data_IF_423706235383
#
_entry.id   IF_423706235383
#
_cell.length_a   1.000
_cell.length_b   1.000
_cell.length_c   1.000
_cell.angle_alpha   90.00
_cell.angle_beta   90.00
_cell.angle_gamma   90.00
#
_symmetry.space_group_name_H-M   'P 1'
#
loop_
_entity.id
_entity.type
_entity.pdbx_description
1 polymer ?
#
# COMPACT_ATOMS: atom_id res chain seq x y z
N UNK A 1 27.93 52.29 -0.41
CA UNK A 1 26.79 51.98 -0.64
C UNK A 1 26.43 50.80 0.06
N UNK A 2 25.21 50.91 0.85
CA UNK A 2 25.31 50.06 2.36
C UNK A 2 24.42 48.36 1.27
N UNK A 3 25.28 47.04 1.67
CA UNK A 3 24.86 45.95 1.56
C UNK A 3 23.20 46.06 2.67
N UNK A 4 22.65 45.43 1.84
CA UNK A 4 21.17 44.81 1.96
C UNK A 4 21.41 43.30 2.62
N UNK A 5 21.61 43.16 3.48
CA UNK A 5 21.46 41.51 3.86
C UNK A 5 19.75 41.12 4.15
N UNK A 6 19.42 40.77 3.31
CA UNK A 6 18.23 39.83 3.50
C UNK A 6 18.50 38.95 4.48
N UNK A 7 17.45 39.16 5.81
CA UNK A 7 17.51 37.84 6.98
C UNK A 7 17.10 36.79 6.63
N UNK A 8 17.97 35.58 6.17
CA UNK A 8 17.21 34.40 6.11
C UNK A 8 16.93 33.99 7.76
N UNK A 9 15.61 33.85 7.77
CA UNK A 9 15.04 33.25 8.67
C UNK A 9 15.18 31.93 8.59
N UNK A 10 16.40 31.63 9.98
CA UNK A 10 16.41 29.85 9.97
C UNK A 10 15.12 29.06 10.69
N UNK A 11 14.66 29.36 10.02
CA UNK A 11 13.35 27.71 10.52
C UNK A 11 13.95 26.89 11.08
N UNK A 12 13.44 26.46 12.28
CA UNK A 12 14.06 25.31 13.35
C UNK A 12 13.26 24.24 12.33
N UNK A 13 14.01 23.48 11.46
CA UNK A 13 13.40 21.80 11.64
C UNK A 13 13.10 21.46 12.37
N UNK A 14 11.78 21.00 12.89
CA UNK A 14 11.24 20.40 14.02
C UNK A 14 11.14 19.11 13.09
N UNK A 15 11.39 17.96 14.12
CA UNK A 15 11.38 16.75 14.04
C UNK A 15 10.32 16.12 14.96
N UNK A 16 8.85 16.54 14.80
CA UNK A 16 7.86 16.25 15.05
C UNK A 16 7.15 15.73 13.76
N UNK A 17 6.74 15.07 12.92
CA UNK A 17 5.81 13.81 12.79
C UNK A 17 6.09 12.91 12.48
N UNK A 18 6.55 11.85 13.59
CA UNK A 18 5.92 10.57 14.01
C UNK A 18 5.11 10.20 13.98
N UNK A 19 4.25 10.17 12.45
CA UNK A 19 2.88 9.65 12.14
C UNK A 19 2.73 8.28 13.22
N UNK A 20 2.24 7.95 14.23
CA UNK A 20 1.95 6.98 15.43
C UNK A 20 1.70 5.99 14.44
N UNK A 21 2.50 4.95 14.23
CA UNK A 21 2.87 3.68 13.70
C UNK A 21 1.74 2.79 14.31
N UNK A 22 0.46 2.56 13.61
CA UNK A 22 -0.74 2.29 13.93
C UNK A 22 -1.14 1.05 13.60
N UNK A 23 -0.20 -0.15 13.43
CA UNK A 23 0.62 -1.39 12.76
C UNK A 23 0.22 -2.33 13.69
N UNK A 24 0.45 -2.11 14.83
CA UNK A 24 0.72 -3.26 16.36
C UNK A 24 -0.27 -3.50 17.27
N UNK A 25 -2.01 -3.57 17.03
CA UNK A 25 -2.79 -3.40 17.95
C UNK A 25 -3.61 -4.62 16.89
N UNK A 26 -3.13 -5.74 16.13
CA UNK A 26 -4.51 -6.68 15.82
C UNK A 26 -3.41 -8.35 15.83
N UNK A 27 -3.09 -8.57 16.86
CA UNK A 27 -2.35 -9.94 17.52
C UNK A 27 -3.15 -10.10 18.54
N UNK A 28 -4.19 -10.54 19.28
CA UNK A 28 -4.61 -11.11 20.77
C UNK A 28 -6.39 -11.42 19.74
N UNK A 29 -6.81 -11.80 19.03
CA UNK A 29 -8.03 -12.18 18.69
C UNK A 29 -7.59 -13.82 19.08
N UNK A 30 -7.58 -14.08 20.34
CA UNK A 30 -7.84 -15.23 21.50
C UNK A 30 -9.38 -16.03 20.67
N UNK A 31 -8.20 -16.91 19.61
CA UNK A 31 -9.40 -18.15 19.08
C UNK A 31 -10.80 -18.95 19.88
N UNK A 32 -11.78 -18.26 20.66
CA UNK A 32 -12.38 -19.44 21.04
C UNK A 32 -12.56 -20.41 20.38
N UNK A 33 -11.39 -21.29 20.57
CA UNK A 33 -11.70 -22.95 19.53
C UNK A 33 -13.19 -23.43 20.34
N UNK A 34 -14.47 -23.06 19.49
CA UNK A 34 -16.02 -23.71 20.31
C UNK A 34 -15.43 -25.14 19.61
N UNK A 35 -14.74 -25.89 20.82
CA UNK A 35 -14.68 -27.62 20.66
C UNK A 35 -15.86 -27.92 20.72
N UNK A 36 -16.89 -28.59 20.18
CA UNK A 36 -17.53 -29.80 19.98
C UNK A 36 -18.28 -30.05 21.35
N UNK A 37 -19.35 -29.68 21.92
CA UNK A 37 -20.96 -29.56 22.58
C UNK A 37 -20.97 -30.98 23.54
N UNK A 38 -19.74 -31.01 24.47
CA UNK A 38 -20.09 -31.56 25.77
C UNK A 38 -20.11 -29.91 26.50
N UNK A 39 -21.65 -29.99 26.74
CA UNK A 39 -22.02 -29.10 28.16
C UNK A 39 -21.48 -29.74 29.39
N UNK A 40 -19.85 -29.04 29.63
CA UNK A 40 -19.26 -29.37 30.27
C UNK A 40 -20.02 -28.08 31.77
N UNK A 41 -19.64 -28.73 33.05
CA UNK A 41 -20.26 -27.80 34.42
C UNK A 41 -19.67 -26.36 33.79
N UNK A 42 -20.42 -25.43 34.56
CA UNK A 42 -19.83 -24.21 34.60
C UNK A 42 -19.15 -23.50 35.90
N UNK A 43 -17.92 -22.99 35.77
CA UNK A 43 -17.03 -22.88 36.98
C UNK A 43 -18.36 -22.66 37.93
N UNK A 44 -19.15 -21.89 38.27
CA UNK A 44 -20.44 -21.78 39.64
C UNK A 44 -20.68 -23.18 39.27
N UNK A 45 -21.17 -23.84 39.38
CA UNK A 45 -21.37 -25.33 39.42
C UNK A 45 -20.40 -26.18 39.85
N UNK A 46 -18.88 -26.18 39.30
CA UNK A 46 -18.32 -26.64 40.20
C UNK A 46 -18.11 -26.25 41.45
N UNK A 47 -18.34 -25.18 41.54
CA UNK A 47 -18.32 -24.50 43.24
C UNK A 47 -19.09 -25.37 43.66
N UNK A 48 -20.17 -25.18 43.47
CA UNK A 48 -21.90 -25.66 44.11
C UNK A 48 -20.98 -26.47 44.71
N UNK A 49 -20.66 -27.97 43.31
CA UNK A 49 -20.27 -29.40 43.80
C UNK A 49 -19.27 -29.82 45.16
N UNK A 50 -18.45 -28.50 44.66
CA UNK A 50 -17.20 -28.76 45.93
C UNK A 50 -17.89 -28.34 47.24
N UNK A 51 -18.19 -27.33 47.06
CA UNK A 51 -19.24 -27.22 48.48
C UNK A 51 -19.75 -28.05 49.00
N UNK A 52 -20.95 -28.44 48.37
CA UNK A 52 -21.27 -29.72 49.02
C UNK A 52 -20.46 -31.49 48.80
N UNK A 53 -19.91 -31.19 48.25
CA UNK A 53 -18.81 -32.98 48.87
C UNK A 53 -18.46 -32.48 49.88
N UNK A 54 -17.90 -31.37 50.17
CA UNK A 54 -16.85 -31.16 51.07
C UNK A 54 -17.14 -31.05 52.24
N UNK A 55 -19.20 -30.79 52.27
CA UNK A 55 -19.85 -30.26 53.16
C UNK A 55 -20.53 -31.79 54.00
N UNK A 56 -20.56 -33.26 53.09
CA UNK A 56 -21.16 -34.17 53.68
C UNK A 56 -19.59 -35.06 53.43
N UNK A 57 -18.30 -34.85 52.99
CA UNK A 57 -17.05 -35.49 53.33
C UNK A 57 -16.71 -35.56 54.84
N UNK A 58 -17.12 -34.39 55.07
CA UNK A 58 -16.03 -34.15 56.20
C UNK A 58 -16.62 -34.17 58.06
N UNK A 59 -17.83 -35.07 57.46
CA UNK A 59 -18.96 -35.89 58.63
C UNK A 59 -18.95 -36.85 58.61
N UNK A 60 -18.52 -37.84 59.64
CA UNK A 60 -18.14 -38.81 59.50
C UNK A 60 -20.07 -39.26 59.36
N UNK A 61 -19.66 -40.99 58.36
CA UNK A 61 -20.70 -41.63 57.82
C UNK A 61 -22.03 -41.63 58.70
N UNK A 62 -21.76 -42.16 59.94
CA UNK A 62 -22.78 -42.27 61.21
C UNK A 62 -23.33 -41.62 61.45
N UNK A 63 -23.21 -40.23 61.86
CA UNK A 63 -23.62 -38.76 62.00
C UNK A 63 -24.71 -38.27 60.61
N UNK A 64 -24.60 -38.31 59.47
CA UNK A 64 -24.33 -37.49 58.51
C UNK A 64 -25.88 -37.51 57.90
N UNK A 65 -26.11 -36.74 58.14
CA UNK A 65 -27.83 -36.25 57.62
C UNK A 65 -27.97 -35.67 55.82
N UNK A 66 -28.36 -36.64 55.37
CA UNK A 66 -28.30 -36.55 53.74
C UNK A 66 -29.66 -35.60 53.18
N UNK A 67 -29.52 -34.16 52.53
CA UNK A 67 -30.81 -33.76 52.02
C UNK A 67 -31.00 -34.42 50.75
N UNK A 68 -31.84 -34.58 50.56
CA UNK A 68 -31.99 -35.08 48.84
C UNK A 68 -31.91 -34.61 47.69
N UNK A 69 -32.45 -33.08 48.01
CA UNK A 69 -32.14 -32.21 47.06
C UNK A 69 -31.05 -32.01 46.55
N UNK A 70 -29.70 -31.77 47.68
CA UNK A 70 -28.67 -31.59 47.82
C UNK A 70 -27.71 -32.53 46.86
N UNK A 71 -28.50 -33.97 47.04
CA UNK A 71 -28.06 -34.92 46.40
C UNK A 71 -28.19 -35.16 45.18
N UNK A 72 -29.27 -34.93 45.09
CA UNK A 72 -29.80 -34.68 43.22
C UNK A 72 -29.41 -33.87 42.57
N UNK A 73 -29.27 -32.13 43.22
CA UNK A 73 -28.07 -31.17 42.69
C UNK A 73 -26.61 -31.59 42.20
N UNK A 74 -25.85 -32.41 43.18
CA UNK A 74 -25.01 -32.96 43.08
C UNK A 74 -24.71 -34.04 42.16
N UNK A 75 -25.52 -35.18 42.00
CA UNK A 75 -25.39 -36.02 41.08
C UNK A 75 -25.74 -35.04 39.28
N UNK A 76 -26.53 -34.07 39.30
CA UNK A 76 -26.84 -33.26 37.98
C UNK A 76 -25.74 -33.02 37.98
N UNK A 77 -24.86 -31.90 38.66
CA UNK A 77 -23.96 -31.28 38.49
C UNK A 77 -22.23 -32.44 37.96
N UNK A 78 -22.78 -33.36 38.51
CA UNK A 78 -21.58 -34.64 38.59
C UNK A 78 -21.52 -35.42 37.44
N UNK A 79 -22.96 -35.41 36.95
CA UNK A 79 -23.57 -36.02 35.24
C UNK A 79 -22.72 -34.82 34.19
N UNK A 80 -22.83 -33.51 34.44
CA UNK A 80 -22.42 -32.66 33.39
C UNK A 80 -20.87 -32.31 33.22
N UNK A 81 -20.18 -32.71 34.68
CA UNK A 81 -18.47 -32.23 34.61
C UNK A 81 -18.28 -33.69 33.30
N UNK A 82 -16.99 -33.09 32.71
CA UNK A 82 -16.37 -33.63 32.33
C UNK A 82 -15.45 -34.82 32.85
N UNK A 83 -14.55 -35.74 32.25
CA UNK A 83 -13.72 -36.37 33.00
C UNK A 83 -12.48 -36.00 33.32
N UNK A 84 -11.74 -35.03 33.28
CA UNK A 84 -10.79 -33.57 34.04
C UNK A 84 -11.24 -33.23 34.69
N UNK A 85 -12.56 -32.80 34.77
CA UNK A 85 -13.35 -31.73 35.40
C UNK A 85 -13.00 -32.71 36.85
N UNK A 86 -13.80 -33.57 36.44
CA UNK A 86 -14.34 -34.97 37.66
C UNK A 86 -13.13 -35.16 38.52
N UNK A 87 -11.37 -35.39 38.08
CA UNK A 87 -10.55 -35.50 38.65
C UNK A 87 -9.76 -34.33 39.50
N UNK A 88 -10.41 -33.51 39.06
CA UNK A 88 -9.81 -31.98 39.76
C UNK A 88 -11.18 -31.84 41.20
N UNK A 89 -12.11 -32.18 40.87
CA UNK A 89 -13.08 -32.19 41.95
C UNK A 89 -13.10 -33.21 42.68
N UNK A 90 -13.62 -32.66 44.21
CA UNK A 90 -13.87 -33.38 45.27
C UNK A 90 -14.65 -34.96 45.10
N UNK A 91 -13.67 -35.88 45.70
CA UNK A 91 -14.69 -37.43 45.29
C UNK A 91 -16.39 -37.46 45.94
N UNK A 92 -17.41 -37.95 45.19
CA UNK A 92 -18.68 -37.79 45.97
C UNK A 92 -18.55 -38.90 46.61
N UNK A 93 -20.03 -38.11 47.50
CA UNK A 93 -19.79 -38.57 48.82
C UNK A 93 -20.54 -40.54 49.05
N UNK A 94 -20.49 -41.23 49.56
CA UNK A 94 -21.07 -42.40 49.78
C UNK A 94 -22.50 -42.56 50.64
N UNK A 95 -22.65 -42.57 49.61
CA UNK A 95 -24.44 -42.47 49.87
C UNK A 95 -25.23 -44.06 50.60
N UNK A 96 -25.73 -44.28 51.62
CA UNK A 96 -26.50 -45.75 52.03
C UNK A 96 -28.02 -45.41 51.00
N UNK A 97 -28.05 -47.04 50.20
CA UNK A 97 -29.48 -47.11 49.39
C UNK A 97 -30.95 -47.17 50.53
N UNK A 98 -31.39 -46.52 49.48
CA UNK A 98 -32.80 -45.65 50.08
C UNK A 98 -33.83 -47.50 50.31
N UNK A 99 -34.27 -47.44 51.59
CA UNK A 99 -34.80 -48.60 51.86
C UNK A 99 -36.16 -48.66 50.95
N UNK A 100 -36.42 -49.98 50.67
CA UNK A 100 -37.44 -50.11 49.63
C UNK A 100 -39.48 -49.99 50.27
N UNK A 101 -39.62 -49.21 50.16
CA UNK A 101 -40.88 -49.11 49.72
C UNK A 101 -41.78 -49.92 48.85
N UNK A 102 -42.89 -50.26 49.56
CA UNK A 102 -43.72 -51.71 48.92
C UNK A 102 -45.15 -50.79 48.55
N UNK A 103 -45.08 -51.13 47.18
CA UNK A 103 -46.57 -50.48 46.32
C UNK A 103 -47.35 -51.40 46.10
N UNK A 104 -48.59 -51.28 46.85
CA UNK A 104 -49.81 -51.90 46.53
C UNK A 104 -50.74 -51.20 45.66
N UNK A 105 -51.41 -52.43 44.66
CA UNK A 105 -51.91 -52.47 43.09
C UNK A 105 -53.41 -53.08 43.63
N UNK A 106 -54.37 -52.15 42.73
CA UNK A 106 -55.45 -52.58 41.80
C UNK A 106 -56.48 -53.28 42.28
N UNK A 107 -57.61 -52.40 41.93
CA UNK A 107 -59.06 -53.13 41.87
C UNK A 107 -59.92 -52.77 40.30
N UNK A 108 -60.25 -53.88 39.25
CA UNK A 108 -60.70 -54.25 37.88
C UNK A 108 -62.11 -55.01 38.22
N UNK A 109 -63.46 -54.32 38.11
CA UNK A 109 -64.29 -54.53 37.84
C UNK A 109 -65.75 -54.05 37.31
N UNK A 110 -65.33 -53.72 36.42
CA UNK A 110 -66.35 -52.70 35.14
C UNK A 110 -66.04 -53.20 33.95
N UNK A 111 -66.32 -54.36 32.87
CA UNK A 111 -66.04 -54.81 31.74
C UNK A 111 -67.10 -55.27 30.79
N UNK A 112 -68.74 -55.05 30.81
CA UNK A 112 -69.57 -55.91 29.93
C UNK A 112 -70.61 -54.50 29.85
N UNK A 113 -70.24 -53.61 30.07
CA UNK A 113 -71.25 -52.69 29.55
C UNK A 113 -70.19 -52.05 28.43
N UNK A 114 -69.03 -51.86 28.78
CA UNK A 114 -67.98 -50.93 28.57
C UNK A 114 -67.74 -50.94 26.99
N UNK A 115 -68.44 -52.09 25.92
CA UNK A 115 -67.36 -52.53 24.95
C UNK A 115 -68.08 -51.63 23.82
N UNK A 116 -69.33 -51.65 23.37
CA UNK A 116 -69.88 -50.73 22.45
C UNK A 116 -69.65 -49.04 22.74
N UNK A 117 -70.06 -48.84 23.86
CA UNK A 117 -69.09 -48.09 24.64
C UNK A 117 -68.16 -47.22 24.29
N UNK A 118 -67.29 -48.89 23.91
CA UNK A 118 -65.45 -48.56 23.91
C UNK A 118 -65.13 -48.31 22.66
N UNK A 119 -66.27 -48.72 21.38
CA UNK A 119 -65.57 -48.66 20.02
C UNK A 119 -66.12 -47.56 19.57
N UNK A 120 -67.32 -47.22 19.91
CA UNK A 120 -67.30 -45.74 19.58
C UNK A 120 -66.58 -44.15 20.44
N UNK A 121 -66.07 -45.02 21.88
CA UNK A 121 -64.94 -44.23 22.13
C UNK A 121 -63.61 -44.13 21.21
N UNK A 122 -63.34 -45.66 20.81
CA UNK A 122 -61.70 -45.72 20.20
C UNK A 122 -61.85 -44.79 18.87
N UNK A 123 -63.01 -44.49 18.03
CA UNK A 123 -63.35 -44.09 16.78
C UNK A 123 -62.94 -42.60 17.26
N UNK A 124 -63.80 -42.01 18.33
CA UNK A 124 -63.24 -40.84 18.51
C UNK A 124 -62.11 -40.53 19.08
N UNK A 125 -61.74 -41.20 19.73
CA UNK A 125 -60.06 -41.14 20.52
C UNK A 125 -59.08 -41.27 19.04
N UNK A 126 -58.99 -42.41 17.98
CA UNK A 126 -58.36 -42.25 16.69
C UNK A 126 -58.52 -41.20 15.88
N UNK A 127 -59.78 -40.55 15.67
CA UNK A 127 -59.70 -39.42 15.14
C UNK A 127 -59.21 -38.01 15.51
N UNK A 128 -59.71 -37.63 16.76
CA UNK A 128 -58.35 -37.20 18.12
C UNK A 128 -57.06 -37.10 18.08
N UNK A 129 -56.31 -38.52 17.73
CA UNK A 129 -54.70 -38.81 17.71
C UNK A 129 -54.88 -38.58 16.68
N UNK A 130 -55.21 -38.64 15.44
CA UNK A 130 -54.84 -38.00 14.06
C UNK A 130 -55.18 -36.43 13.59
N UNK A 131 -56.44 -35.79 14.30
CA UNK A 131 -56.21 -34.74 14.24
C UNK A 131 -54.95 -34.27 14.85
N UNK A 132 -54.66 -34.60 15.98
CA UNK A 132 -53.10 -34.18 16.92
C UNK A 132 -52.27 -34.63 16.23
N UNK A 133 -52.01 -35.56 15.35
CA UNK A 133 -50.74 -35.73 14.45
C UNK A 133 -50.55 -34.82 13.65
N UNK A 134 -52.23 -34.70 12.94
CA UNK A 134 -52.06 -34.13 11.73
C UNK A 134 -51.35 -32.56 11.95
N UNK A 135 -51.58 -31.83 12.94
CA UNK A 135 -51.58 -30.39 13.37
C UNK A 135 -49.72 -30.64 14.20
N UNK A 136 -49.46 -31.27 14.74
CA UNK A 136 -48.22 -31.93 14.78
C UNK A 136 -47.36 -31.60 13.66
N UNK A 137 -47.55 -32.11 12.48
CA UNK A 137 -46.94 -32.07 11.26
C UNK A 137 -47.14 -31.05 10.74
N UNK A 138 -48.61 -30.24 10.92
CA UNK A 138 -48.18 -29.02 10.35
C UNK A 138 -47.19 -27.79 10.60
N UNK A 139 -47.45 -28.06 12.02
CA UNK A 139 -46.58 -26.86 12.80
C UNK A 139 -44.97 -27.29 12.89
N UNK A 140 -44.49 -28.76 13.19
CA UNK A 140 -43.17 -29.01 11.94
C UNK A 140 -43.18 -28.45 11.01
N UNK A 141 -43.76 -28.52 10.14
CA UNK A 141 -43.32 -28.06 8.80
C UNK A 141 -43.57 -26.04 8.78
N UNK A 142 -44.11 -25.82 9.45
CA UNK A 142 -44.09 -23.99 9.77
C UNK A 142 -42.90 -23.64 10.29
N UNK A 143 -42.52 -24.50 11.41
CA UNK A 143 -41.45 -24.14 12.07
C UNK A 143 -39.85 -24.31 10.70
N UNK A 144 -39.87 -25.10 10.46
CA UNK A 144 -38.82 -25.86 9.28
C UNK A 144 -39.44 -24.49 8.19
N UNK A 145 -40.35 -24.32 7.70
CA UNK A 145 -40.37 -22.99 6.88
C UNK A 145 -39.81 -22.06 7.80
N UNK A 146 -39.93 -21.56 8.77
CA UNK A 146 -39.28 -20.60 9.83
C UNK A 146 -38.32 -20.43 9.72
N UNK A 147 -37.57 -21.44 10.23
CA UNK A 147 -36.53 -21.48 9.97
C UNK A 147 -35.39 -20.99 8.87
N UNK A 148 -35.81 -21.75 7.62
CA UNK A 148 -35.51 -21.69 6.32
C UNK A 148 -34.96 -20.33 6.34
N UNK A 149 -36.17 -19.15 6.30
CA UNK A 149 -36.65 -18.19 6.08
C UNK A 149 -35.48 -17.09 6.81
N UNK A 150 -35.10 -17.39 7.89
CA UNK A 150 -34.41 -17.05 9.13
C UNK A 150 -33.07 -17.04 8.58
N UNK A 151 -32.90 -18.24 7.87
CA UNK A 151 -31.38 -18.70 7.82
C UNK A 151 -30.85 -17.89 6.42
N UNK A 152 -31.56 -18.35 5.63
CA UNK A 152 -31.60 -16.83 3.90
C UNK A 152 -31.91 -15.77 4.42
N UNK A 153 -32.29 -15.00 5.62
CA UNK A 153 -32.40 -13.62 5.99
C UNK A 153 -30.39 -13.49 6.71
N UNK A 154 -30.06 -14.61 7.65
CA UNK A 154 -28.86 -14.45 8.14
C UNK A 154 -27.44 -14.71 7.07
N UNK A 155 -27.90 -15.44 5.69
CA UNK A 155 -27.12 -15.48 4.81
C UNK A 155 -27.30 -13.60 4.07
N UNK A 156 -28.28 -13.71 3.96
CA UNK A 156 -28.18 -12.14 3.41
C UNK A 156 -27.72 -10.99 4.11
N UNK A 157 -27.95 -11.04 5.14
CA UNK A 157 -27.11 -10.13 5.99
C UNK A 157 -25.56 -9.81 6.07
N UNK A 158 -25.24 -11.68 6.31
CA UNK A 158 -23.34 -12.05 5.55
C UNK A 158 -22.95 -11.44 4.26
N UNK A 159 -23.93 -11.30 3.62
CA UNK A 159 -23.26 -11.01 2.18
C UNK A 159 -23.49 -9.82 2.24
N UNK A 160 -24.49 -9.12 2.20
CA UNK A 160 -24.37 -7.55 2.67
C UNK A 160 -22.88 -6.91 3.38
N UNK A 161 -22.78 -7.56 4.88
CA UNK A 161 -21.64 -6.99 5.49
C UNK A 161 -20.34 -7.32 4.57
N UNK A 162 -20.00 -8.53 3.60
CA UNK A 162 -19.41 -8.51 2.90
C UNK A 162 -19.11 -8.17 1.53
N UNK A 163 -19.95 -7.35 1.14
CA UNK A 163 -20.33 -6.06 0.20
C UNK A 163 -19.73 -4.50 0.63
N UNK A 164 -20.25 -4.49 1.43
CA UNK A 164 -19.79 -3.29 2.78
C UNK A 164 -18.35 -2.90 2.83
N UNK A 165 -17.79 -4.24 3.23
CA UNK A 165 -16.41 -4.09 3.72
C UNK A 165 -15.59 -4.12 2.35
N UNK A 166 -16.30 -4.87 1.12
CA UNK A 166 -15.00 -4.80 -0.28
C UNK A 166 -15.69 -3.47 -0.69
N UNK A 167 -16.29 -2.43 -0.87
CA UNK A 167 -16.90 -1.37 -0.73
C UNK A 167 -15.94 -0.66 -0.55
N UNK A 168 -15.89 -0.50 1.05
CA UNK A 168 -15.32 0.42 1.95
C UNK A 168 -13.17 0.50 1.80
N UNK A 169 -13.22 -1.29 1.48
CA UNK A 169 -11.93 -1.44 1.07
C UNK A 169 -11.35 -0.55 -0.01
N UNK A 170 -12.19 -0.60 -1.23
CA UNK A 170 -12.36 -0.38 -2.80
C UNK A 170 -12.08 1.39 -2.63
N UNK A 171 -12.58 1.76 -1.81
CA UNK A 171 -12.77 3.50 -1.71
C UNK A 171 -11.35 3.99 -1.27
N UNK A 172 -10.67 2.82 0.18
CA UNK A 172 -9.43 3.17 0.36
C UNK A 172 -8.28 3.07 -0.88
N UNK A 173 -7.79 1.80 -1.12
CA UNK A 173 -7.26 1.69 -2.48
C UNK A 173 -7.43 3.11 -3.69
N UNK A 174 -8.96 3.88 -3.67
CA UNK A 174 -9.09 4.30 -4.57
C UNK A 174 -8.52 5.59 -4.19
N UNK A 175 -8.36 5.96 -2.67
CA UNK A 175 -7.64 7.24 -2.31
C UNK A 175 -6.02 7.01 -2.04
N UNK A 176 -6.05 5.81 -1.94
CA UNK A 176 -4.20 5.55 -2.08
C UNK A 176 -3.87 6.27 -3.54
N UNK A 177 -4.37 5.16 -4.72
CA UNK A 177 -4.06 5.60 -6.02
C UNK A 177 -4.27 6.93 -6.51
N UNK A 178 -5.30 7.73 -6.23
CA UNK A 178 -5.39 9.20 -6.11
C UNK A 178 -4.39 9.77 -5.50
N UNK A 179 -3.58 9.75 -4.81
CA UNK A 179 -2.43 10.72 -3.89
C UNK A 179 -1.30 10.16 -4.60
N UNK A 180 -0.87 8.86 -4.69
CA UNK A 180 0.08 8.33 -5.92
C UNK A 180 0.08 9.17 -7.10
N UNK A 181 -0.90 9.42 -8.11
CA UNK A 181 -1.34 10.02 -8.96
C UNK A 181 -1.15 11.36 -8.90
N UNK A 182 -0.89 11.96 -7.35
CA UNK A 182 -0.78 13.38 -7.42
C UNK A 182 0.57 13.71 -7.17
N UNK A 183 1.46 12.69 -6.52
CA UNK A 183 2.75 12.51 -6.54
C UNK A 183 3.38 12.46 -7.41
N UNK A 184 2.89 11.81 -8.47
CA UNK A 184 3.85 11.79 -9.64
C UNK A 184 3.37 12.18 -10.45
N UNK A 185 2.01 13.49 -10.55
CA UNK A 185 2.26 14.46 -11.22
C UNK A 185 2.97 15.74 -11.19
N UNK A 186 3.41 15.76 -9.71
CA UNK A 186 4.14 16.78 -9.04
C UNK A 186 5.25 16.16 -9.47
N UNK A 187 5.88 15.08 -9.15
CA UNK A 187 7.27 14.59 -9.74
C UNK A 187 7.79 14.60 -11.38
N UNK A 188 7.01 14.77 -11.62
CA UNK A 188 6.76 15.09 -12.99
C UNK A 188 7.42 16.55 -13.46
N UNK A 189 6.49 17.32 -13.10
CA UNK A 189 6.59 18.70 -12.97
C UNK A 189 7.91 19.38 -12.90
N UNK A 190 7.95 18.73 -11.65
CA UNK A 190 9.75 19.07 -11.36
C UNK A 190 10.72 18.62 -12.31
N UNK A 191 10.35 17.65 -12.69
CA UNK A 191 11.37 17.34 -13.47
C UNK A 191 11.90 18.16 -15.18
N UNK A 192 10.28 18.08 -15.56
CA UNK A 192 10.21 18.85 -16.72
C UNK A 192 11.02 20.58 -16.19
N UNK A 193 10.46 20.86 -15.50
CA UNK A 193 11.38 22.28 -14.52
C UNK A 193 12.99 22.05 -14.85
N UNK A 194 13.15 21.16 -14.04
CA UNK A 194 14.88 21.04 -14.16
C UNK A 194 15.36 20.50 -15.93
N UNK A 195 14.91 19.98 -16.73
CA UNK A 195 15.07 19.98 -18.12
C UNK A 195 14.99 21.17 -18.75
N UNK A 196 13.58 22.17 -18.77
CA UNK A 196 14.03 23.12 -18.79
C UNK A 196 15.00 24.04 -18.40
N UNK A 197 15.48 24.51 -17.60
CA UNK A 197 16.69 24.52 -16.80
C UNK A 197 18.11 24.12 -17.96
N UNK A 198 18.17 23.03 -17.39
CA UNK A 198 19.46 22.07 -18.63
C UNK A 198 19.36 22.73 -19.81
N UNK A 199 18.07 22.34 -20.56
CA UNK A 199 17.94 23.58 -22.08
C UNK A 199 18.62 24.45 -22.33
N UNK A 200 18.12 25.27 -21.19
CA UNK A 200 18.51 26.80 -21.29
C UNK A 200 19.64 27.29 -20.86
N UNK A 201 20.03 26.35 -20.21
CA UNK A 201 22.13 26.29 -19.99
C UNK A 201 22.64 25.53 -20.82
N UNK A 202 22.09 24.79 -21.49
CA UNK A 202 23.23 23.80 -22.82
C UNK A 202 22.86 25.23 -24.08
N UNK A 203 21.52 25.34 -24.62
CA UNK A 203 21.36 27.13 -25.41
C UNK A 203 22.57 27.93 -25.24
N UNK A 204 22.57 28.34 -23.99
CA UNK A 204 23.36 29.79 -23.56
C UNK A 204 25.02 28.94 -23.90
N UNK A 205 25.10 27.96 -23.59
CA UNK A 205 26.68 27.31 -23.48
C UNK A 205 26.84 26.96 -25.59
N UNK A 206 25.83 26.81 -25.76
CA UNK A 206 26.20 26.77 -27.43
C UNK A 206 26.10 28.58 -28.34
N UNK A 207 25.61 29.16 -27.55
CA UNK A 207 25.44 30.70 -28.12
C UNK A 207 26.96 31.11 -27.66
N UNK A 208 27.61 30.79 -26.36
CA UNK A 208 28.73 31.43 -25.78
C UNK A 208 29.70 30.95 -26.90
N UNK A 209 29.77 29.23 -27.43
CA UNK A 209 30.43 28.92 -28.23
C UNK A 209 30.34 29.20 -29.43
N UNK A 210 29.80 29.28 -30.06
CA UNK A 210 29.13 30.09 -31.42
C UNK A 210 29.58 31.71 -31.46
N UNK A 211 29.55 32.38 -30.20
CA UNK A 211 30.71 33.59 -30.30
C UNK A 211 31.72 33.37 -30.39
N UNK A 212 32.38 32.86 -29.61
CA UNK A 212 33.74 32.84 -29.24
C UNK A 212 34.41 32.23 -30.71
N UNK A 213 33.81 31.36 -31.86
CA UNK A 213 34.28 30.74 -32.57
C UNK A 213 33.86 32.04 -33.89
N UNK A 214 32.87 32.51 -34.23
CA UNK A 214 32.77 34.35 -34.62
C UNK A 214 33.81 34.82 -34.48
N UNK A 215 34.22 35.13 -33.17
CA UNK A 215 35.23 36.12 -33.15
C UNK A 215 36.88 35.80 -33.64
N UNK A 216 36.98 34.39 -33.58
CA UNK A 216 38.04 33.98 -34.03
C UNK A 216 38.28 33.73 -35.18
N UNK A 217 37.18 33.54 -36.03
CA UNK A 217 37.18 33.70 -37.29
C UNK A 217 37.60 35.29 -37.97
N UNK A 218 36.50 35.88 -37.01
CA UNK A 218 36.97 37.75 -37.34
C UNK A 218 38.37 37.64 -37.09
N UNK A 219 38.83 37.27 -36.03
CA UNK A 219 40.53 37.89 -36.12
C UNK A 219 41.83 37.32 -37.25
N UNK A 220 41.07 36.17 -37.67
CA UNK A 220 41.72 35.25 -38.53
C UNK A 220 41.47 36.33 -39.99
N UNK A 221 40.62 36.83 -40.30
CA UNK A 221 40.25 37.37 -41.35
C UNK A 221 41.26 39.13 -41.40
N UNK A 222 40.99 39.18 -40.25
CA UNK A 222 42.20 40.72 -39.80
C UNK A 222 43.07 40.68 -39.58
N UNK A 223 44.10 39.46 -39.68
CA UNK A 223 45.20 38.70 -40.21
C UNK A 223 45.69 38.50 -40.89
N UNK A 224 45.01 38.15 -41.78
CA UNK A 224 44.32 37.60 -43.46
C UNK A 224 44.70 39.12 -44.21
N UNK A 225 44.09 39.98 -43.98
CA UNK A 225 43.54 41.39 -44.43
C UNK A 225 44.87 42.24 -44.11
N UNK A 226 45.68 42.25 -42.81
CA UNK A 226 46.64 42.67 -42.35
C UNK A 226 47.81 42.26 -43.30
N UNK A 227 47.85 41.07 -43.36
CA UNK A 227 48.90 39.94 -44.61
C UNK A 227 49.26 40.73 -45.80
N UNK A 228 48.04 40.83 -46.34
CA UNK A 228 47.99 40.76 -47.71
C UNK A 228 47.91 42.59 -47.87
N UNK A 229 47.76 44.01 -46.65
CA UNK A 229 48.36 44.95 -47.04
C UNK A 229 49.89 44.86 -46.95
N UNK A 230 50.54 44.30 -46.38
CA UNK A 230 51.45 44.30 -45.85
C UNK A 230 52.45 43.84 -47.15
N UNK A 231 51.55 42.70 -48.02
CA UNK A 231 52.28 41.85 -49.25
C UNK A 231 52.15 43.34 -50.25
N UNK A 232 51.01 43.91 -50.23
CA UNK A 232 50.70 44.94 -51.48
C UNK A 232 51.72 46.46 -51.13
N UNK A 233 51.94 46.79 -49.99
CA UNK A 233 52.72 47.40 -50.11
C UNK A 233 54.20 47.18 -50.23
N UNK A 234 54.80 45.82 -49.78
CA UNK A 234 55.67 45.26 -50.48
C UNK A 234 56.33 45.50 -51.72
N UNK A 235 55.28 44.78 -52.37
CA UNK A 235 54.89 44.55 -54.18
C UNK A 235 55.16 45.98 -54.61
N UNK A 236 54.83 47.20 -54.13
CA UNK A 236 54.00 48.57 -54.56
C UNK A 236 56.06 49.37 -54.50
N UNK A 237 56.78 48.80 -53.36
CA UNK A 237 58.36 49.16 -52.80
C UNK A 237 58.95 48.47 -54.19
N UNK A 238 58.76 47.37 -54.57
CA UNK A 238 59.68 46.79 -55.17
C UNK A 238 58.92 46.95 -56.77
N UNK A 239 58.24 47.54 -57.30
CA UNK A 239 57.71 48.33 -58.58
C UNK A 239 58.42 49.10 -58.57
N UNK A 240 58.46 50.33 -57.68
CA UNK A 240 59.03 51.47 -57.42
C UNK A 240 60.79 51.67 -57.47
N UNK A 241 61.69 50.30 -56.88
CA UNK A 241 62.50 50.08 -57.04
C UNK A 241 62.88 49.57 -58.54
N UNK A 242 62.37 48.97 -58.76
CA UNK A 242 62.32 48.36 -60.28
C UNK A 242 62.39 49.85 -61.59
N UNK A 243 61.11 50.66 -61.17
CA UNK A 243 61.29 51.65 -61.98
C UNK A 243 62.29 52.87 -61.83
N UNK A 244 62.89 52.52 -60.76
CA UNK A 244 64.39 53.55 -60.59
C UNK A 244 65.48 53.36 -61.05
N UNK A 245 65.67 51.99 -61.48
CA UNK A 245 66.60 51.37 -62.04
C UNK A 245 66.14 51.50 -63.34
N UNK A 246 65.34 51.21 -63.90
CA UNK A 246 65.09 51.60 -65.26
C UNK A 246 65.07 52.83 -65.47
N UNK A 247 65.20 53.63 -64.87
CA UNK A 247 65.19 55.29 -65.45
C UNK A 247 66.73 55.28 -65.32
N UNK A 248 67.47 55.02 -64.22
CA UNK A 248 68.81 55.10 -64.09
C UNK A 248 69.53 53.81 -65.09
N UNK A 249 69.19 53.20 -65.73
CA UNK A 249 69.75 52.34 -67.39
C UNK A 249 69.25 53.18 -68.66
N UNK A 250 68.16 53.90 -68.69
CA UNK A 250 67.76 54.62 -69.51
C UNK A 250 68.87 56.20 -69.82
N UNK A 251 68.90 56.58 -68.58
CA UNK A 251 69.71 57.78 -68.30
C UNK A 251 71.61 57.01 -68.86
N UNK A 252 71.96 55.93 -68.60
CA UNK A 252 73.07 55.58 -68.96
C UNK A 252 73.30 55.23 -70.24
N UNK A 253 72.29 54.79 -70.93
CA UNK A 253 72.25 54.57 -72.55
C UNK A 253 72.51 56.02 -72.90
N UNK A 254 71.40 56.91 -72.80
CA UNK A 254 70.96 57.88 -73.36
C UNK A 254 72.97 58.84 -72.84
N UNK A 255 73.60 59.25 -72.48
CA UNK A 255 74.96 59.69 -72.46
C UNK A 255 75.75 58.81 -72.88
N UNK A 256 75.73 57.65 -73.04
CA UNK A 256 76.65 56.55 -73.74
C UNK A 256 76.16 56.97 -75.27
N UNK A 257 75.08 57.23 -75.70
CA UNK A 257 74.63 57.43 -76.83
C UNK A 257 75.06 59.12 -77.19
N UNK A 258 75.02 60.04 -76.60
CA UNK A 258 75.45 61.24 -76.33
C UNK A 258 77.38 61.22 -76.98
N UNK A 259 77.97 60.28 -76.00
CA UNK A 259 79.49 60.36 -75.90
C UNK A 259 80.17 59.72 -77.39
N UNK A 260 78.92 58.73 -78.06
CA UNK A 260 79.09 58.79 -79.12
C UNK A 260 79.13 59.43 -80.66
N UNK A 261 78.38 60.15 -80.02
CA UNK A 261 77.64 61.45 -80.96
C UNK A 261 78.59 62.38 -81.05
N UNK A 262 79.37 62.54 -79.98
CA UNK A 262 80.11 63.61 -79.47
C UNK A 262 81.78 63.42 -80.37
N UNK A 263 82.05 61.95 -80.01
CA UNK A 263 83.24 61.42 -81.11
C UNK A 263 82.92 61.20 -82.35
N UNK A 264 81.93 61.52 -82.66
CA UNK A 264 81.12 61.51 -84.42
C UNK A 264 81.69 62.85 -84.46
N UNK A 265 81.35 63.78 -84.17
CA UNK A 265 81.17 65.23 -84.43
C UNK A 265 82.92 65.54 -84.63
N UNK A 266 83.70 65.35 -83.50
CA UNK A 266 84.83 65.39 -83.20
C UNK A 266 86.03 64.55 -84.52
N UNK A 267 85.64 63.92 -85.05
CA UNK A 267 86.32 63.28 -86.23
C UNK A 267 85.44 63.90 -87.45
N UNK A 268 84.33 64.79 -87.30
CA UNK A 268 84.10 65.14 -88.43
C UNK A 268 84.86 66.50 -88.78
N UNK A 269 85.00 67.68 -87.76
CA UNK A 269 85.74 68.48 -87.48
C UNK A 269 87.43 68.41 -87.98
N UNK A 270 87.81 67.02 -87.33
CA UNK A 270 88.98 67.45 -87.86
C UNK A 270 89.20 66.89 -89.87
N UNK A 271 88.15 66.48 -90.26
CA UNK A 271 88.12 66.23 -91.39
C UNK A 271 88.21 67.56 -92.72
N UNK A 272 87.64 68.93 -91.84
CA UNK A 272 87.33 70.26 -92.42
C UNK A 272 88.68 70.92 -92.52
N UNK A 273 89.87 70.54 -91.66
CA UNK A 273 90.97 71.45 -91.45
C UNK A 273 92.38 70.95 -92.47
N UNK A 274 91.57 70.35 -93.82
CA UNK A 274 92.72 69.55 -95.09
C UNK A 274 92.10 70.17 -96.22
#
# INVERSE_FOLDING_TARGET
>A
LVYGFSSREIIPLTPENEKPNMVDQLESTEIFEQDDQQKSASREQMKEYNDLARKYNGVPMEKRIYKLKEIERMKYIYGLMSDKQRKSAEPFPNIPPKPKTASSSKNTEARSKLAAKAEHAQAKEMKLKAESKARLAAEAEYTKSREMKLAAEATARLAEKEQYQKAKLAQAEAKIQYKNQKDAEKAEYQARKLEQQQAKKDMAEAQMSSAKAAKLEQEKMKEEKMKMYKEQKARAAELNKQEKELKLKKIKELKKTEAKKAKKEKSKSSKNDN
#
